data_IF_550412139805
#
_entry.id   IF_550412139805
#
_cell.length_a   1.000
_cell.length_b   1.000
_cell.length_c   1.000
_cell.angle_alpha   90.00
_cell.angle_beta   90.00
_cell.angle_gamma   90.00
#
_symmetry.space_group_name_H-M   'P 1'
#
loop_
_entity.id
_entity.type
_entity.pdbx_description
1 polymer ?
#
# COMPACT_ATOMS: atom_id res chain seq x y z
N UNK A 1 11.03 -21.50 2.43
CA UNK A 1 10.12 -21.08 1.31
C UNK A 1 10.64 -19.79 0.90
N UNK A 2 9.42 -19.62 -0.68
CA UNK A 2 10.11 -18.91 -1.31
C UNK A 2 9.30 -17.81 -0.50
N UNK A 3 9.70 -16.54 -0.04
CA UNK A 3 8.93 -15.29 0.36
C UNK A 3 7.95 -14.59 -0.69
N UNK A 4 6.97 -14.39 -0.28
CA UNK A 4 5.78 -14.24 -1.58
C UNK A 4 5.67 -12.29 -0.90
N UNK A 5 6.34 -12.25 0.15
CA UNK A 5 6.49 -10.61 0.29
C UNK A 5 6.76 -9.28 -1.17
N UNK A 6 8.22 -9.83 -1.63
CA UNK A 6 8.81 -9.05 -2.89
C UNK A 6 7.28 -9.02 -3.85
N UNK A 7 6.98 -9.92 -4.63
CA UNK A 7 5.84 -10.04 -5.18
C UNK A 7 4.76 -9.52 -5.08
N UNK A 8 4.10 -9.33 -3.65
CA UNK A 8 2.96 -8.95 -3.13
C UNK A 8 3.23 -7.06 -2.97
N UNK A 9 4.30 -7.00 -2.23
CA UNK A 9 4.66 -5.57 -1.71
C UNK A 9 4.32 -4.55 -3.29
N UNK A 10 4.28 -4.61 -4.90
CA UNK A 10 4.27 -3.81 -5.55
C UNK A 10 2.91 -3.56 -5.38
N UNK A 11 2.05 -4.25 -4.92
CA UNK A 11 0.02 -3.90 -5.01
C UNK A 11 -0.38 -2.74 -4.39
N UNK A 12 0.01 -2.40 -3.53
CA UNK A 12 -0.31 -1.45 -2.55
C UNK A 12 0.07 -0.02 -3.62
N UNK A 13 1.59 0.00 -4.25
CA UNK A 13 1.76 0.94 -5.05
C UNK A 13 0.49 1.10 -6.41
N UNK A 14 0.36 -0.15 -6.87
CA UNK A 14 -0.16 -0.15 -8.22
C UNK A 14 -1.95 0.60 -8.09
N UNK A 15 -2.43 0.04 -7.02
CA UNK A 15 -3.77 -0.01 -6.40
C UNK A 15 -3.89 1.41 -5.89
N UNK A 16 -2.89 1.77 -5.39
CA UNK A 16 -3.17 3.52 -4.96
C UNK A 16 -2.74 4.21 -6.23
N UNK A 17 -2.25 4.00 -7.37
CA UNK A 17 -1.86 4.63 -8.50
C UNK A 17 -3.36 4.51 -9.31
N UNK A 18 -3.43 3.41 -9.49
CA UNK A 18 -4.76 3.29 -10.17
C UNK A 18 -5.93 3.89 -9.60
N UNK A 19 -6.17 3.62 -8.50
CA UNK A 19 -7.53 4.65 -7.94
C UNK A 19 -7.27 6.24 -8.11
N UNK A 20 -6.29 6.86 -7.78
CA UNK A 20 -5.53 8.38 -7.79
C UNK A 20 -5.55 8.64 -9.60
N UNK A 21 -5.17 7.60 -10.51
CA UNK A 21 -5.72 7.68 -11.81
C UNK A 21 -6.95 8.19 -12.32
N UNK A 22 -8.10 7.19 -11.09
CA UNK A 22 -9.37 7.10 -11.49
C UNK A 22 -9.58 8.31 -11.39
N UNK A 23 -9.51 9.05 -9.72
CA UNK A 23 -10.13 9.89 -9.41
C UNK A 23 -9.60 11.32 -10.33
N UNK A 24 -8.39 11.43 -10.63
CA UNK A 24 -8.03 12.82 -11.52
C UNK A 24 -8.84 12.29 -12.85
N UNK A 25 -8.95 11.20 -13.22
CA UNK A 25 -9.46 11.03 -14.67
C UNK A 25 -11.63 11.69 -13.99
N UNK A 26 -11.77 11.60 -13.01
CA UNK A 26 -13.35 11.86 -12.61
C UNK A 26 -13.67 13.53 -12.43
N UNK A 27 -12.52 13.96 -12.69
CA UNK A 27 -12.16 15.80 -12.41
C UNK A 27 -13.09 16.31 -14.19
N UNK A 28 -12.89 15.21 -15.10
CA UNK A 28 -13.22 15.65 -15.95
C UNK A 28 -14.73 15.14 -16.56
N UNK A 29 -15.67 15.74 -17.25
CA UNK A 29 -17.04 15.77 -17.24
C UNK A 29 -17.11 14.18 -18.02
N UNK A 30 -16.50 14.12 -19.21
CA UNK A 30 -16.83 13.32 -19.76
C UNK A 30 -16.03 11.94 -19.53
N UNK A 31 -15.62 11.84 -18.32
CA UNK A 31 -14.46 10.80 -17.89
C UNK A 31 -15.90 10.43 -16.58
N UNK A 32 -16.39 11.29 -15.89
CA UNK A 32 -16.83 11.18 -14.23
C UNK A 32 -17.63 10.10 -14.14
N UNK A 33 -18.42 9.56 -15.10
CA UNK A 33 -19.52 8.50 -15.28
C UNK A 33 -18.74 7.50 -15.13
N UNK A 34 -17.82 7.35 -16.01
CA UNK A 34 -17.13 6.06 -15.75
C UNK A 34 -16.34 5.77 -14.90
N UNK A 35 -15.70 6.61 -14.43
CA UNK A 35 -15.01 6.82 -13.09
C UNK A 35 -15.52 6.32 -12.06
N UNK A 36 -16.98 6.82 -11.91
CA UNK A 36 -17.49 6.32 -10.85
C UNK A 36 -17.78 4.37 -10.46
N UNK A 37 -17.88 4.41 -11.77
CA UNK A 37 -18.40 2.57 -12.34
C UNK A 37 -17.11 2.24 -11.67
N UNK A 38 -15.85 2.45 -11.91
CA UNK A 38 -14.74 1.56 -11.04
C UNK A 38 -14.04 1.80 -10.01
N UNK A 39 -14.87 3.19 -9.75
CA UNK A 39 -14.26 3.50 -8.04
C UNK A 39 -14.23 2.17 -6.46
N UNK A 40 -15.61 2.03 -6.79
CA UNK A 40 -15.77 0.86 -5.24
C UNK A 40 -15.07 -0.23 -6.10
N UNK A 41 -14.83 -0.33 -7.21
CA UNK A 41 -14.12 -2.02 -7.05
C UNK A 41 -12.46 -1.70 -6.82
N UNK A 42 -12.15 -0.57 -7.39
CA UNK A 42 -10.57 0.43 -7.17
C UNK A 42 -10.58 0.61 -5.28
N UNK A 43 -11.56 0.73 -4.59
CA UNK A 43 -11.54 1.58 -3.10
C UNK A 43 -11.75 -0.38 -2.83
N UNK A 44 -11.95 -1.17 -3.15
CA UNK A 44 -11.86 -2.34 -2.52
C UNK A 44 -10.31 -3.05 -2.78
N UNK A 45 -9.80 -2.99 -4.17
CA UNK A 45 -8.55 -3.21 -4.39
C UNK A 45 -7.41 -2.73 -3.51
N UNK A 46 -7.58 -0.85 -2.92
CA UNK A 46 -6.39 -0.63 -2.72
C UNK A 46 -6.98 -1.36 -0.83
N UNK A 47 -7.71 -2.02 -0.29
CA UNK A 47 -8.18 -2.65 0.83
C UNK A 47 -7.21 -4.15 0.47
N UNK A 48 -7.47 -4.86 -0.14
CA UNK A 48 -7.26 -6.02 -0.66
C UNK A 48 -5.74 -5.78 -0.91
N UNK A 49 -5.03 -5.16 -1.31
CA UNK A 49 -3.80 -4.78 -1.51
C UNK A 49 -3.18 -4.79 -0.34
N UNK A 50 -3.32 -3.65 0.27
CA UNK A 50 -3.14 -3.72 1.56
C UNK A 50 -3.08 -4.79 2.65
N UNK A 51 -4.00 -5.19 2.65
CA UNK A 51 -4.19 -6.49 3.57
C UNK A 51 -3.03 -7.88 3.10
N UNK A 52 -3.31 -7.93 1.62
CA UNK A 52 -2.23 -8.71 1.34
C UNK A 52 -0.39 -8.54 1.60
N UNK A 53 -0.15 -7.54 1.29
CA UNK A 53 1.03 -7.39 1.53
C UNK A 53 1.65 -6.64 3.23
N UNK A 54 0.74 -6.50 3.76
CA UNK A 54 0.58 -6.56 5.48
C UNK A 54 0.78 -7.69 5.82
N UNK A 55 -0.39 -9.06 5.29
CA UNK A 55 -0.10 -10.15 5.98
C UNK A 55 1.68 -10.75 5.35
N UNK A 56 2.03 -10.69 3.70
CA UNK A 56 3.03 -10.96 3.57
C UNK A 56 4.49 -10.69 3.92
N UNK A 57 4.21 -9.60 4.88
CA UNK A 57 5.27 -8.55 4.87
C UNK A 57 5.36 -8.73 6.46
N UNK A 58 4.34 -9.10 7.21
CA UNK A 58 4.43 -10.08 8.80
C UNK A 58 4.74 -11.27 8.55
N UNK A 59 4.78 -12.69 7.85
CA UNK A 59 5.10 -13.45 7.47
C UNK A 59 6.69 -13.24 7.59
N UNK A 60 6.93 -12.46 5.89
CA UNK A 60 8.53 -12.56 5.67
C UNK A 60 9.29 -11.67 7.23
N UNK A 61 9.24 -11.20 7.85
CA UNK A 61 9.90 -10.36 8.66
C UNK A 61 9.84 -11.51 10.21
N UNK A 62 8.59 -12.75 10.35
CA UNK A 62 9.25 -13.69 11.11
C UNK A 62 10.55 -14.67 10.53
N UNK A 63 10.28 -14.68 9.27
CA UNK A 63 11.67 -15.87 8.69
C UNK A 63 12.94 -14.84 8.76
N UNK A 64 13.12 -13.99 9.25
CA UNK A 64 14.59 -12.79 9.30
C UNK A 64 15.07 -13.55 10.47
N UNK A 65 16.51 -13.76 10.07
CA UNK A 65 17.58 -14.27 11.13
C UNK A 65 17.96 -13.24 11.94
N UNK A 66 19.44 -12.97 12.56
CA UNK A 66 19.74 -12.01 13.33
C UNK A 66 19.75 -11.23 11.96
N UNK A 67 19.49 -9.31 12.63
CA UNK A 67 20.03 -8.72 11.87
C UNK A 67 20.60 -7.35 13.00
N UNK A 68 20.76 -6.16 12.29
CA UNK A 68 21.85 -5.38 13.06
C UNK A 68 20.22 -4.49 13.97
N UNK A 69 20.85 -3.66 14.78
CA UNK A 69 19.81 -2.87 15.19
C UNK A 69 19.28 -1.49 14.34
N UNK A 70 20.41 -1.45 13.67
CA UNK A 70 19.61 0.05 12.80
C UNK A 70 18.92 -1.27 11.36
N UNK A 71 18.91 -1.93 11.00
CA UNK A 71 17.91 -3.04 10.42
C UNK A 71 16.85 -3.15 11.05
N UNK A 72 16.85 -3.41 12.43
CA UNK A 72 15.36 -3.59 13.24
C UNK A 72 14.36 -2.82 13.54
N UNK A 73 15.56 -1.12 13.52
CA UNK A 73 14.48 0.02 13.41
C UNK A 73 14.19 0.76 12.15
N UNK A 74 14.86 0.48 10.91
CA UNK A 74 14.17 0.63 9.80
C UNK A 74 12.94 -0.31 9.44
N UNK A 75 12.86 -2.09 9.86
CA UNK A 75 12.01 -2.35 9.53
C UNK A 75 11.11 -1.99 10.56
N UNK A 76 11.29 -1.69 12.29
CA UNK A 76 9.99 -1.08 12.58
C UNK A 76 9.40 0.25 12.51
N UNK A 77 9.96 0.39 11.55
CA UNK A 77 9.30 1.79 10.77
C UNK A 77 8.40 1.50 9.52
N UNK A 78 9.15 0.69 8.81
CA UNK A 78 8.36 -0.01 7.76
C UNK A 78 6.97 -0.89 8.14
N UNK A 79 7.57 -1.40 9.37
CA UNK A 79 6.07 -2.01 9.48
C UNK A 79 4.69 -1.41 10.29
N UNK A 80 5.72 -0.28 10.73
CA UNK A 80 4.45 1.32 11.46
C UNK A 80 3.67 1.71 9.86
N UNK A 81 4.21 2.04 9.29
CA UNK A 81 3.78 2.82 7.63
C UNK A 81 2.68 1.64 7.44
N UNK A 82 3.28 0.44 7.32
CA UNK A 82 2.36 -0.46 6.29
C UNK A 82 0.91 -0.91 7.17
N UNK A 83 1.02 -0.77 8.39
CA UNK A 83 -0.17 -0.40 9.51
C UNK A 83 -1.12 0.81 9.29
N UNK A 84 -0.23 2.61 9.38
CA UNK A 84 -1.28 3.11 9.02
C UNK A 84 -1.86 3.28 7.99
N UNK A 85 -0.92 2.63 6.55
CA UNK A 85 -1.44 2.13 5.39
C UNK A 85 -3.18 1.60 5.31
N UNK A 86 -2.91 0.32 6.04
CA UNK A 86 -3.93 -0.62 5.58
C UNK A 86 -5.19 0.51 6.85
N UNK A 87 -4.95 0.81 7.86
CA UNK A 87 -5.68 1.64 8.10
C UNK A 87 -6.79 2.83 7.40
N UNK A 88 -6.08 3.68 7.24
CA UNK A 88 -6.01 4.18 6.29
C UNK A 88 -7.05 3.88 4.72
N UNK A 89 -6.27 2.62 3.68
CA UNK A 89 -7.21 2.07 3.31
C UNK A 89 -8.45 1.89 3.84
N UNK A 90 -8.61 1.20 4.79
CA UNK A 90 -10.17 0.77 5.47
C UNK A 90 -11.43 2.27 5.66
N UNK A 91 -9.87 2.82 6.17
CA UNK A 91 -11.09 4.29 6.26
C UNK A 91 -11.41 4.43 5.14
N UNK A 92 -10.68 4.99 4.09
CA UNK A 92 -10.86 5.46 2.77
C UNK A 92 -12.30 4.47 1.97
N UNK A 93 -12.33 3.17 2.29
CA UNK A 93 -13.53 2.62 1.97
C UNK A 93 -14.40 2.55 2.92
N UNK A 94 -14.54 2.69 3.88
CA UNK A 94 -15.29 3.45 4.85
C UNK A 94 -16.03 4.45 4.40
N UNK A 95 -15.74 5.95 4.27
CA UNK A 95 -15.86 7.03 3.91
C UNK A 95 -16.62 6.98 2.06
N UNK A 96 -15.95 6.01 1.79
CA UNK A 96 -16.27 5.87 0.00
C UNK A 96 -18.14 5.36 0.17
N UNK A 97 -18.17 4.40 1.22
CA UNK A 97 -19.55 3.49 1.01
C UNK A 97 -20.55 4.51 2.15
N UNK A 98 -20.18 4.81 3.25
CA UNK A 98 -20.87 5.69 3.58
C UNK A 98 -21.36 6.93 2.91
N UNK A 99 -20.57 7.95 2.01
CA UNK A 99 -20.67 9.25 1.24
C UNK A 99 -21.64 8.71 0.23
N UNK A 100 -21.40 7.75 -0.37
CA UNK A 100 -22.51 7.04 -1.50
C UNK A 100 -24.06 7.05 -0.80
N UNK A 101 -24.19 6.25 0.33
CA UNK A 101 -25.72 6.38 0.92
C UNK A 101 -25.79 7.49 1.57
N UNK A 102 -25.31 8.45 1.82
CA UNK A 102 -25.44 9.65 2.83
C UNK A 102 -26.23 10.70 2.11
N UNK A 103 -27.46 10.85 2.90
CA UNK A 103 -28.51 11.82 2.64
C UNK A 103 -28.17 13.72 2.43
N UNK A 104 -27.45 13.55 4.20
CA UNK A 104 -26.64 14.66 4.32
C UNK A 104 -25.33 14.62 4.63
N UNK A 105 -24.31 15.60 4.46
CA UNK A 105 -23.01 15.41 4.91
C UNK A 105 -22.16 15.32 3.87
N UNK A 106 -22.69 14.85 2.58
CA UNK A 106 -22.13 14.76 1.57
C UNK A 106 -20.79 15.17 1.24
N UNK A 107 -20.30 16.77 1.46
CA UNK A 107 -19.46 17.16 1.29
C UNK A 107 -18.32 16.75 2.20
N UNK A 108 -19.19 16.64 3.32
CA UNK A 108 -17.73 16.46 4.76
C UNK A 108 -17.45 14.73 4.18
N UNK A 109 -18.18 14.10 3.81
CA UNK A 109 -17.71 12.84 3.88
C UNK A 109 -16.60 12.57 2.66
N UNK A 110 -17.32 13.72 1.60
CA UNK A 110 -16.41 13.70 0.28
C UNK A 110 -15.36 14.19 0.71
N UNK A 111 -14.99 14.95 1.28
CA UNK A 111 -13.48 15.90 2.16
C UNK A 111 -12.87 14.90 3.13
N UNK A 112 -13.57 13.83 3.60
CA UNK A 112 -12.70 13.32 4.39
C UNK A 112 -12.37 11.84 3.77
N UNK A 113 -12.91 11.37 2.51
CA UNK A 113 -12.56 10.43 1.20
C UNK A 113 -11.07 11.00 0.61
N UNK A 114 -11.16 12.14 0.13
CA UNK A 114 -9.83 12.86 -0.45
C UNK A 114 -8.38 13.03 0.73
N UNK A 115 -8.79 13.44 1.77
CA UNK A 115 -7.57 13.12 2.76
C UNK A 115 -7.56 11.64 3.46
N UNK A 116 -7.76 10.79 3.05
CA UNK A 116 -7.44 9.27 3.56
C UNK A 116 -6.72 8.89 2.09
N UNK A 117 -7.72 9.06 0.81
CA UNK A 117 -6.81 9.24 -0.10
C UNK A 117 -5.62 9.65 -0.22
N UNK A 118 -4.98 11.00 0.34
CA UNK A 118 -3.95 11.32 0.11
C UNK A 118 -2.90 10.62 1.18
N UNK A 119 -3.69 10.44 2.65
CA UNK A 119 -3.13 9.72 3.37
C UNK A 119 -2.40 8.56 2.95
N UNK A 120 -3.20 7.67 1.56
CA UNK A 120 -3.03 6.47 1.35
C UNK A 120 -1.61 6.40 0.25
N UNK A 121 -1.76 7.04 -0.63
CA UNK A 121 -0.48 7.82 -1.50
C UNK A 121 0.73 8.39 -0.95
N UNK A 122 0.28 8.73 0.35
CA UNK A 122 1.56 9.65 0.50
C UNK A 122 2.24 8.28 1.53
N UNK A 123 1.32 7.57 2.28
CA UNK A 123 2.11 6.38 2.73
C UNK A 123 2.66 5.06 2.70
N UNK A 124 2.14 4.94 0.58
CA UNK A 124 2.46 4.35 -0.10
C UNK A 124 4.15 4.53 -0.33
N UNK A 125 3.97 5.39 -0.94
CA UNK A 125 5.46 6.30 -1.44
C UNK A 125 6.52 6.11 -0.05
N UNK A 126 6.07 6.41 0.81
CA UNK A 126 6.85 6.22 2.09
C UNK A 126 7.06 4.98 2.45
N UNK A 127 6.45 3.92 2.67
CA UNK A 127 6.24 2.82 2.79
C UNK A 127 7.43 2.38 1.95
N UNK A 128 7.01 2.12 0.28
CA UNK A 128 7.80 1.64 -1.06
C UNK A 128 9.17 2.55 -0.31
N UNK A 129 9.57 3.63 0.19
CA UNK A 129 10.55 3.88 -0.12
C UNK A 129 11.99 3.46 1.18
N UNK A 130 11.49 3.04 2.28
CA UNK A 130 11.94 2.53 3.30
C UNK A 130 11.94 0.67 2.82
N UNK A 131 11.20 -0.01 2.47
CA UNK A 131 11.17 -0.81 1.97
C UNK A 131 12.13 -1.10 0.35
N UNK A 132 12.38 -0.13 -0.06
CA UNK A 132 13.62 0.07 -1.04
C UNK A 132 14.92 -0.05 -0.23
N UNK A 133 15.07 0.84 0.56
CA UNK A 133 16.10 0.39 1.56
C UNK A 133 16.62 -0.54 2.55
N UNK A 134 15.91 -0.64 2.82
CA UNK A 134 15.84 -2.49 3.14
C UNK A 134 16.41 -3.64 2.14
N UNK A 135 15.82 -3.57 1.00
CA UNK A 135 16.30 -4.39 0.44
C UNK A 135 17.48 -4.15 -0.64
N UNK A 136 17.73 -2.56 -1.05
CA UNK A 136 18.86 -2.23 -1.50
C UNK A 136 19.75 -1.95 -1.00
N UNK A 137 20.02 -1.43 0.26
CA UNK A 137 21.02 -0.79 0.72
C UNK A 137 21.30 -1.60 2.48
N UNK A 138 20.17 -2.66 2.62
CA UNK A 138 20.83 -3.74 3.64
C UNK A 138 20.33 -5.41 3.25
N UNK A 139 20.24 -5.29 1.86
CA UNK A 139 19.90 -6.92 1.56
C UNK A 139 19.08 -7.92 2.38
N UNK A 140 18.28 -7.06 2.79
CA UNK A 140 16.81 -7.71 4.00
C UNK A 140 16.22 -8.61 2.57
N UNK A 141 15.97 -9.91 2.94
CA UNK A 141 15.11 -10.88 2.10
C UNK A 141 15.73 -11.41 0.48
N UNK A 142 17.07 -10.92 0.43
CA UNK A 142 18.15 -11.47 -0.33
C UNK A 142 18.62 -12.52 -0.29
N UNK A 143 18.88 -13.16 -1.18
CA UNK A 143 19.51 -14.98 -0.87
C UNK A 143 20.38 -14.61 -0.89
N UNK A 144 21.45 -14.76 -0.22
CA UNK A 144 23.27 -14.48 -0.31
C UNK A 144 23.70 -15.41 -1.29
N UNK A 145 23.15 -17.00 -1.58
CA UNK A 145 23.60 -18.54 -2.00
C UNK A 145 23.45 -17.93 -3.79
N UNK A 146 23.01 -16.70 -4.12
CA UNK A 146 23.21 -16.64 -5.69
C UNK A 146 23.97 -15.79 -6.00
N UNK A 147 24.99 -15.07 -5.20
CA UNK A 147 26.10 -14.45 -4.85
C UNK A 147 27.61 -15.35 -4.89
N UNK A 148 27.06 -16.04 -4.72
CA UNK A 148 28.53 -17.21 -4.44
C UNK A 148 28.43 -18.09 -5.85
N UNK A 149 27.60 -17.99 -6.59
CA UNK A 149 27.61 -18.97 -8.21
C UNK A 149 28.27 -19.28 -8.70
N UNK A 150 29.07 -17.47 -8.68
CA UNK A 150 30.01 -17.21 -10.14
C UNK A 150 31.90 -17.91 -9.93
N UNK A 151 31.93 -18.53 -9.20
CA UNK A 151 33.74 -18.78 -9.27
C UNK A 151 33.69 -20.48 -9.47
N UNK A 152 33.33 -21.21 -10.36
CA UNK A 152 33.91 -22.67 -10.99
C UNK A 152 34.29 -22.86 -12.21
#
# INVERSE_FOLDING_TARGET
>A
MVSLHPPLSGLPLAATLAITVCELMAVFPRYRRKAGEYRSALVIGVVVAALLSFLSGYQASSELGTITADVEKLLGSHHSLGRFYLISAVALAIFHVVGEKARHGKTMLLLLYYCMLGAVVFLTVRAGSLGGQLVFEHGVGVRTSDLNGGSR
#
